data_IF_301363109282
#
_entry.id   IF_301363109282
#
_cell.length_a   1.000
_cell.length_b   1.000
_cell.length_c   1.000
_cell.angle_alpha   90.00
_cell.angle_beta   90.00
_cell.angle_gamma   90.00
#
_symmetry.space_group_name_H-M   'P 1'
#
loop_
_entity.id
_entity.type
_entity.pdbx_description
1 polymer ?
#
# COMPACT_ATOMS: atom_id res chain seq x y z
N UNK A 1 -3.73 -1.76 19.62
CA UNK A 1 -2.51 -2.43 19.19
C UNK A 1 -2.55 -4.08 19.46
N UNK A 2 -3.39 -4.39 20.56
CA UNK A 2 -3.30 -5.76 21.48
C UNK A 2 -3.56 -7.16 20.65
N UNK A 3 -4.58 -6.57 19.50
CA UNK A 3 -4.77 -7.86 18.42
C UNK A 3 -4.25 -7.72 17.30
N UNK A 4 -3.67 -6.38 17.26
CA UNK A 4 -2.95 -6.88 16.03
C UNK A 4 -1.87 -8.15 15.34
N UNK A 5 -0.76 -7.97 16.24
CA UNK A 5 -0.16 -9.94 16.89
C UNK A 5 -0.58 -11.00 15.81
N UNK A 6 -2.15 -10.77 16.42
CA UNK A 6 -2.29 -12.08 16.02
C UNK A 6 -3.45 -12.31 14.68
N UNK A 7 -3.41 -11.21 14.17
CA UNK A 7 -3.57 -11.60 12.73
C UNK A 7 -2.84 -11.62 11.76
N UNK A 8 -1.44 -11.65 12.53
CA UNK A 8 0.37 -11.38 11.35
C UNK A 8 0.38 -12.86 11.49
N UNK A 9 0.86 -13.38 10.11
CA UNK A 9 1.55 -14.81 10.29
C UNK A 9 3.27 -14.60 9.28
N UNK A 10 3.92 -15.73 9.72
CA UNK A 10 5.25 -15.63 9.16
C UNK A 10 5.95 -14.61 9.20
N UNK A 11 6.55 -13.90 7.89
CA UNK A 11 7.20 -12.68 7.90
C UNK A 11 6.91 -11.62 8.18
N UNK A 12 5.60 -11.56 8.41
CA UNK A 12 4.79 -10.30 9.05
C UNK A 12 4.81 -10.58 10.19
N UNK A 13 4.78 -11.36 10.91
CA UNK A 13 4.59 -11.79 12.44
C UNK A 13 6.34 -11.52 13.00
N UNK A 14 7.43 -12.21 12.41
CA UNK A 14 8.52 -12.14 12.76
C UNK A 14 8.96 -10.44 12.35
N UNK A 15 8.81 -9.79 11.63
CA UNK A 15 8.84 -8.04 11.39
C UNK A 15 7.97 -7.38 12.76
N UNK A 16 6.91 -7.43 12.65
CA UNK A 16 6.52 -6.69 13.90
C UNK A 16 7.05 -6.96 15.24
N UNK A 17 7.33 -8.55 15.41
CA UNK A 17 8.29 -8.62 16.63
C UNK A 17 9.59 -7.72 17.31
N UNK A 18 10.05 -7.61 15.72
CA UNK A 18 11.79 -6.97 15.96
C UNK A 18 11.53 -5.70 15.92
N UNK A 19 10.14 -5.05 15.69
CA UNK A 19 10.15 -3.47 15.83
C UNK A 19 10.99 -3.06 17.68
N UNK A 20 11.20 -1.73 17.50
CA UNK A 20 12.01 -1.21 18.43
C UNK A 20 10.97 -0.91 19.66
N UNK A 21 10.64 -1.45 21.20
CA UNK A 21 10.03 -0.89 22.14
C UNK A 21 9.35 0.53 22.06
N UNK A 22 8.32 0.41 22.16
CA UNK A 22 7.91 2.20 21.99
C UNK A 22 7.23 2.90 20.39
N UNK A 23 8.64 2.14 19.59
CA UNK A 23 8.02 2.78 18.11
C UNK A 23 7.01 2.90 17.55
N UNK A 24 6.09 2.39 18.00
CA UNK A 24 4.61 2.52 17.45
C UNK A 24 3.80 2.57 18.94
N UNK A 25 2.84 3.85 18.95
CA UNK A 25 2.47 4.15 19.67
C UNK A 25 0.92 4.38 19.56
N UNK A 26 0.14 4.96 18.66
CA UNK A 26 -1.45 4.29 18.11
C UNK A 26 -1.39 3.57 17.27
N UNK A 27 -3.04 3.08 16.77
CA UNK A 27 -2.89 2.36 15.66
C UNK A 27 -2.97 3.15 13.95
N UNK A 28 -3.19 4.40 14.24
CA UNK A 28 -2.55 5.68 13.19
C UNK A 28 -1.36 5.07 12.34
N UNK A 29 -0.14 5.41 13.61
CA UNK A 29 1.66 5.06 13.40
C UNK A 29 1.60 3.67 13.13
N UNK A 30 0.39 2.32 13.63
CA UNK A 30 0.80 0.74 13.29
C UNK A 30 0.37 0.68 11.95
N UNK A 31 -0.68 1.32 11.32
CA UNK A 31 -1.24 1.26 10.14
C UNK A 31 -0.21 1.83 9.01
N UNK A 32 0.30 3.10 9.23
CA UNK A 32 1.33 3.85 8.02
C UNK A 32 2.56 3.08 8.12
N UNK A 33 3.47 2.52 9.10
CA UNK A 33 4.20 1.73 9.22
C UNK A 33 4.48 0.19 8.66
N UNK A 34 3.14 -0.50 8.94
CA UNK A 34 2.23 -1.54 8.31
C UNK A 34 2.38 -1.55 6.98
N UNK A 35 1.43 -0.42 6.48
CA UNK A 35 1.42 0.09 5.06
C UNK A 35 2.85 0.33 3.94
N UNK A 36 3.39 1.42 4.82
CA UNK A 36 5.22 1.40 4.05
C UNK A 36 5.79 0.58 3.77
N UNK A 37 5.85 -0.39 4.91
CA UNK A 37 6.42 -2.42 4.58
C UNK A 37 5.64 -2.86 3.60
N UNK A 38 4.57 -3.29 3.68
CA UNK A 38 3.67 -4.24 3.18
C UNK A 38 2.90 -4.08 1.75
N UNK A 39 2.60 -2.62 1.54
CA UNK A 39 1.98 -2.22 0.76
C UNK A 39 2.45 -2.53 -0.91
N UNK A 40 3.80 -2.45 -0.56
CA UNK A 40 4.16 -2.81 -2.22
C UNK A 40 4.34 -4.05 -2.47
N UNK A 41 4.02 -5.09 -1.31
CA UNK A 41 3.82 -6.48 -1.49
C UNK A 41 2.54 -7.10 -1.94
N UNK A 42 1.30 -6.22 -1.49
CA UNK A 42 -0.13 -6.71 -1.30
C UNK A 42 -0.25 -5.89 -2.79
N UNK A 43 0.65 -5.28 -3.49
CA UNK A 43 -0.39 -4.84 -5.10
C UNK A 43 -0.09 -5.93 -5.77
N UNK A 44 -0.42 -6.72 -6.47
CA UNK A 44 -0.85 -6.77 -7.54
C UNK A 44 0.08 -6.69 -8.48
N UNK A 45 1.71 -7.50 -9.17
CA UNK A 45 2.36 -7.12 -10.23
C UNK A 45 1.84 -6.56 -11.46
N UNK A 46 0.79 -6.64 -11.66
CA UNK A 46 -0.01 -6.34 -13.14
C UNK A 46 -0.49 -4.84 -13.19
N UNK A 47 -1.02 -4.55 -11.62
CA UNK A 47 -1.58 -3.28 -11.65
C UNK A 47 0.06 -2.02 -11.45
N UNK A 48 0.97 -2.36 -10.42
CA UNK A 48 1.67 -1.87 -10.83
C UNK A 48 2.96 -1.84 -12.67
N UNK A 49 2.71 -2.80 -12.96
CA UNK A 49 3.07 -3.19 -14.29
C UNK A 49 2.05 -1.78 -15.63
N UNK A 50 0.87 -1.76 -14.81
CA UNK A 50 0.15 -0.86 -15.75
C UNK A 50 0.11 0.53 -15.56
N UNK A 51 0.34 0.61 -14.18
CA UNK A 51 0.55 2.38 -13.97
C UNK A 51 1.72 2.96 -14.76
N UNK A 52 3.48 1.64 -14.57
CA UNK A 52 3.84 2.04 -14.74
C UNK A 52 4.22 2.02 -16.53
N UNK A 53 3.56 1.44 -16.99
CA UNK A 53 2.85 1.92 -18.69
C UNK A 53 2.21 2.85 -18.93
N UNK A 54 2.03 3.49 -18.09
CA UNK A 54 0.76 4.53 -18.88
C UNK A 54 1.78 5.79 -19.92
N UNK A 55 0.61 5.83 -20.79
CA UNK A 55 1.60 6.89 -21.26
C UNK A 55 0.42 7.83 -21.75
N UNK A 56 0.57 9.32 -22.08
CA UNK A 56 -0.09 9.82 -22.97
C UNK A 56 -0.71 9.65 -24.17
N UNK A 57 -2.44 9.86 -23.97
CA UNK A 57 -3.06 9.67 -25.20
C UNK A 57 -2.96 10.69 -26.09
N UNK A 58 -3.15 10.37 -27.14
CA UNK A 58 -3.22 11.58 -28.75
C UNK A 58 -4.37 12.86 -28.15
N UNK A 59 -5.74 12.45 -27.61
CA UNK A 59 -6.26 13.14 -26.61
C UNK A 59 -6.90 13.76 -25.90
N UNK A 60 -5.25 13.57 -25.15
CA UNK A 60 -5.00 13.60 -23.26
C UNK A 60 -3.92 14.93 -23.46
N UNK A 61 -4.37 15.60 -22.56
CA UNK A 61 -3.55 17.09 -22.30
C UNK A 61 -2.37 16.65 -20.73
N UNK A 62 -1.26 17.36 -20.38
CA UNK A 62 -0.79 16.86 -19.49
C UNK A 62 -1.59 16.89 -17.77
N UNK A 63 -2.51 17.28 -17.82
CA UNK A 63 -2.91 17.71 -16.27
C UNK A 63 -3.94 16.53 -16.38
N UNK A 64 -4.29 16.30 -17.85
CA UNK A 64 -5.49 15.18 -17.46
C UNK A 64 -4.91 13.91 -17.04
N UNK A 65 -3.27 13.61 -18.36
CA UNK A 65 -2.35 12.70 -17.95
C UNK A 65 -1.96 12.55 -16.62
N UNK A 66 -1.63 13.57 -15.76
CA UNK A 66 -1.47 13.76 -14.08
C UNK A 66 -2.87 13.32 -13.41
N UNK A 67 -4.00 13.59 -13.46
CA UNK A 67 -4.67 13.63 -13.35
C UNK A 67 -5.00 11.37 -13.06
N UNK A 68 -5.19 11.46 -13.91
CA UNK A 68 -5.40 9.59 -14.51
C UNK A 68 -4.35 9.10 -13.54
N UNK A 69 -3.14 9.75 -13.55
CA UNK A 69 -1.74 8.87 -13.08
C UNK A 69 -1.80 8.78 -11.31
N UNK A 70 -2.27 10.06 -11.13
CA UNK A 70 -2.71 10.14 -9.18
C UNK A 70 -4.08 8.90 -9.54
N UNK A 71 -4.97 9.27 -9.98
CA UNK A 71 -5.93 8.21 -9.89
C UNK A 71 -5.62 6.64 -9.49
N UNK A 72 -4.95 6.23 -10.50
CA UNK A 72 -4.52 4.91 -10.72
C UNK A 72 -3.35 4.45 -9.54
N UNK A 73 -2.66 5.16 -9.17
CA UNK A 73 -1.70 5.54 -7.87
C UNK A 73 -2.08 5.10 -6.68
N UNK A 74 -3.56 5.70 -6.29
CA UNK A 74 -4.83 6.34 -5.16
C UNK A 74 -5.62 4.88 -5.44
N UNK A 75 -6.23 4.79 -6.53
CA UNK A 75 -7.07 3.23 -6.68
C UNK A 75 -5.73 1.79 -6.06
N UNK A 76 -4.97 1.89 -6.82
CA UNK A 76 -3.77 0.82 -5.82
C UNK A 76 -3.81 0.81 -4.73
N UNK A 77 -3.39 2.10 -3.79
CA UNK A 77 -4.06 2.05 -2.67
C UNK A 77 -5.11 1.50 -2.11
N UNK A 78 -6.23 2.00 -2.50
CA UNK A 78 -7.84 1.34 -2.11
C UNK A 78 -8.06 0.24 -2.41
N UNK A 79 -7.53 -0.37 -3.70
CA UNK A 79 -8.00 -1.74 -3.73
C UNK A 79 -7.69 -3.01 -2.99
N UNK A 80 -6.44 -2.29 -2.29
CA UNK A 80 -5.63 -3.49 -1.69
C UNK A 80 -6.15 -3.09 -0.20
N UNK A 81 -6.99 -2.47 0.37
CA UNK A 81 -7.57 -2.27 1.78
C UNK A 81 -8.62 -3.15 1.86
N UNK A 82 -9.42 -3.41 1.33
CA UNK A 82 -10.43 -4.36 0.50
C UNK A 82 -10.23 -5.83 0.21
N UNK A 83 -9.10 -5.93 0.26
CA UNK A 83 -8.87 -7.24 -0.19
C UNK A 83 -7.74 -7.93 1.27
N UNK A 84 -8.59 -7.81 2.54
CA UNK A 84 -8.31 -8.20 3.93
C UNK A 84 -8.82 -9.82 3.87
N UNK A 85 -8.27 -10.39 4.19
CA UNK A 85 -9.31 -11.96 4.52
C UNK A 85 -9.93 -11.82 6.01
#
# INVERSE_FOLDING_TARGET
LKLFPSTLKGAALKWFMGLVTQSIRTWNDMKKTFLDRYLDYCMPTNHKDEVSKMMQREDENLEDLIERFNYNLKRSKMNNLMRIP
#
